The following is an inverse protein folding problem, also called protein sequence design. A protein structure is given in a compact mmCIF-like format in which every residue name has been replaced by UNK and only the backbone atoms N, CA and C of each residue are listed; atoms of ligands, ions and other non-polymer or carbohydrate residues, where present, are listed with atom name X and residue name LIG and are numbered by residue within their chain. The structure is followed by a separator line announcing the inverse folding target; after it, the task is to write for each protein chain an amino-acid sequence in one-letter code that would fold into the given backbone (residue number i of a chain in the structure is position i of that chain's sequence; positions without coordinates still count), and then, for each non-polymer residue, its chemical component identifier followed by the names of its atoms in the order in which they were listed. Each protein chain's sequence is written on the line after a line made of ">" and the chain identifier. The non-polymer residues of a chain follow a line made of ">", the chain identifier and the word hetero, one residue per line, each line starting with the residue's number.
data_IF_258450236095
#
_entry.id   IF_258450236095
#
_cell.length_a   1.000
_cell.length_b   1.000
_cell.length_c   1.000
_cell.angle_alpha   90.00
_cell.angle_beta   90.00
_cell.angle_gamma   90.00
#
_symmetry.space_group_name_H-M   'P 1'
#
loop_
_entity.id
_entity.type
_entity.pdbx_description
1 polymer ?
#
# COMPACT_ATOMS: atom_id res chain seq x y z
N UNK A 1 10.61 26.50 -108.61
CA UNK A 1 10.25 26.30 -107.35
C UNK A 1 10.82 25.92 -106.21
N UNK A 2 12.12 26.61 -105.98
CA UNK A 2 13.34 26.15 -105.54
C UNK A 2 14.21 27.13 -104.69
N UNK A 3 13.62 28.44 -104.03
CA UNK A 3 14.43 28.65 -102.42
C UNK A 3 13.40 28.84 -101.64
N UNK A 4 12.67 30.04 -102.05
CA UNK A 4 11.34 30.51 -100.77
C UNK A 4 10.74 29.15 -100.07
N UNK A 5 10.54 28.46 -100.42
CA UNK A 5 9.94 27.31 -100.37
C UNK A 5 10.33 25.90 -98.54
N UNK A 6 12.06 26.08 -99.56
CA UNK A 6 13.00 25.10 -98.66
C UNK A 6 13.60 26.82 -97.57
N UNK A 7 13.57 27.88 -97.57
CA UNK A 7 13.94 28.46 -96.42
C UNK A 7 12.64 28.55 -95.48
N UNK A 8 11.35 28.24 -96.22
CA UNK A 8 9.98 28.10 -95.17
C UNK A 8 9.93 27.11 -94.38
N UNK A 9 10.52 26.22 -95.18
CA UNK A 9 11.17 24.05 -94.63
C UNK A 9 11.87 24.05 -93.91
N UNK A 10 12.87 25.11 -93.86
CA UNK A 10 14.08 25.67 -92.97
C UNK A 10 14.07 26.04 -91.51
N UNK A 11 13.30 27.06 -91.86
CA UNK A 11 13.02 27.84 -90.99
C UNK A 11 11.75 27.43 -90.16
N UNK A 12 10.57 26.27 -90.53
CA UNK A 12 9.54 25.89 -90.00
C UNK A 12 10.61 25.16 -88.94
N UNK A 13 11.12 23.81 -89.23
CA UNK A 13 12.06 23.12 -88.27
C UNK A 13 12.99 23.68 -87.78
N UNK A 14 13.45 24.82 -88.04
CA UNK A 14 14.26 25.37 -86.92
C UNK A 14 13.17 25.92 -85.54
N UNK A 15 12.52 26.77 -85.96
CA UNK A 15 11.18 27.00 -84.73
C UNK A 15 10.78 25.96 -84.17
N UNK A 16 10.95 24.89 -84.98
CA UNK A 16 10.11 23.19 -84.35
C UNK A 16 10.74 23.13 -83.45
N UNK A 17 11.73 22.75 -83.79
CA UNK A 17 13.29 22.01 -82.78
C UNK A 17 13.28 22.73 -81.76
N UNK A 18 13.50 24.42 -81.93
CA UNK A 18 13.52 25.32 -81.00
C UNK A 18 12.69 25.44 -79.87
N UNK A 19 11.25 25.11 -80.39
CA UNK A 19 10.11 25.24 -79.54
C UNK A 19 10.25 23.43 -78.37
N UNK A 20 10.38 22.76 -78.88
CA UNK A 20 10.46 21.14 -78.54
C UNK A 20 11.89 21.15 -77.46
N UNK A 21 13.03 21.70 -77.51
CA UNK A 21 13.52 22.13 -76.87
C UNK A 21 13.59 22.93 -75.68
N UNK A 22 12.80 24.13 -75.87
CA UNK A 22 12.53 24.83 -74.66
C UNK A 22 11.14 23.89 -73.67
N UNK A 23 10.19 23.51 -74.64
CA UNK A 23 9.45 22.63 -73.61
C UNK A 23 9.90 21.11 -72.94
N UNK A 24 11.14 20.62 -73.66
CA UNK A 24 11.71 19.39 -72.69
C UNK A 24 12.49 20.36 -71.67
N UNK A 25 13.29 21.41 -72.18
CA UNK A 25 14.02 22.36 -70.76
C UNK A 25 13.03 22.24 -69.73
N UNK A 26 11.65 23.06 -69.92
CA UNK A 26 10.90 23.02 -68.82
C UNK A 26 10.20 22.04 -68.09
N UNK A 27 10.07 20.42 -69.08
CA UNK A 27 9.56 20.00 -68.49
C UNK A 27 10.59 18.68 -67.63
N UNK A 28 12.02 19.18 -67.73
CA UNK A 28 12.92 18.52 -66.85
C UNK A 28 13.05 19.45 -65.48
N UNK A 29 13.25 20.60 -65.73
CA UNK A 29 13.32 21.82 -64.87
C UNK A 29 11.73 21.17 -63.84
N UNK A 30 10.38 21.42 -63.93
CA UNK A 30 10.10 21.04 -63.39
C UNK A 30 9.82 19.76 -62.75
N UNK A 31 10.10 18.58 -63.42
CA UNK A 31 10.33 17.39 -62.62
C UNK A 31 11.71 17.13 -61.93
N UNK A 32 12.74 18.28 -61.98
CA UNK A 32 13.38 18.30 -61.20
C UNK A 32 12.84 19.20 -59.66
N UNK A 33 12.24 20.05 -59.75
CA UNK A 33 11.08 20.88 -58.82
C UNK A 33 10.65 20.02 -58.21
N UNK A 34 10.04 18.81 -59.24
CA UNK A 34 8.99 18.50 -57.77
C UNK A 34 9.37 16.96 -57.57
N UNK A 35 10.85 16.69 -57.78
CA UNK A 35 11.73 15.84 -57.12
C UNK A 35 12.10 16.35 -56.11
N UNK A 36 12.18 17.57 -56.00
CA UNK A 36 13.39 18.27 -54.51
C UNK A 36 11.92 18.33 -53.93
N UNK A 37 10.46 18.71 -54.24
CA UNK A 37 9.51 18.87 -53.20
C UNK A 37 9.35 17.53 -52.86
N UNK A 38 9.31 16.65 -53.42
CA UNK A 38 8.62 15.08 -52.73
C UNK A 38 9.80 14.69 -51.74
N UNK A 39 11.52 15.06 -52.06
CA UNK A 39 12.64 14.74 -50.85
C UNK A 39 12.37 15.83 -49.86
N UNK A 40 11.90 16.91 -49.51
CA UNK A 40 12.04 17.57 -48.55
C UNK A 40 10.60 17.25 -47.92
N UNK A 41 9.51 16.74 -48.68
CA UNK A 41 8.38 16.12 -48.04
C UNK A 41 8.39 15.46 -47.01
N UNK A 42 9.01 14.45 -47.91
CA UNK A 42 9.49 12.94 -47.27
C UNK A 42 10.61 13.23 -45.98
N UNK A 43 11.31 13.90 -46.14
CA UNK A 43 12.74 14.61 -44.90
C UNK A 43 12.00 15.24 -43.79
N UNK A 44 10.62 16.48 -44.21
CA UNK A 44 10.08 16.73 -43.18
C UNK A 44 9.12 15.95 -42.56
N UNK A 45 8.77 15.05 -43.13
CA UNK A 45 7.69 13.86 -42.46
C UNK A 45 8.71 12.82 -41.80
N UNK A 46 9.76 12.68 -42.54
CA UNK A 46 10.63 11.98 -41.15
C UNK A 46 11.18 12.55 -40.21
N UNK A 47 11.27 13.82 -40.14
CA UNK A 47 11.78 14.29 -38.82
C UNK A 47 11.01 14.57 -37.99
N UNK A 48 9.79 14.47 -38.39
CA UNK A 48 8.30 14.63 -38.05
C UNK A 48 7.66 13.37 -36.88
N UNK A 49 8.15 12.41 -37.63
CA UNK A 49 7.98 10.77 -36.90
C UNK A 49 9.03 10.73 -35.87
N UNK A 50 10.23 10.95 -36.23
CA UNK A 50 11.40 11.23 -35.33
C UNK A 50 10.93 11.62 -33.98
N UNK A 51 10.40 12.94 -33.99
CA UNK A 51 9.89 13.82 -32.84
C UNK A 51 8.99 13.37 -32.14
N UNK A 52 7.78 13.13 -32.83
CA UNK A 52 6.98 12.37 -32.34
C UNK A 52 7.21 11.00 -31.40
N UNK A 53 8.07 10.23 -32.06
CA UNK A 53 8.51 9.42 -31.65
C UNK A 53 9.31 9.16 -30.15
N UNK A 54 10.08 10.09 -30.08
CA UNK A 54 10.69 10.89 -29.22
C UNK A 54 10.21 11.40 -28.40
N UNK A 55 8.87 11.82 -28.41
CA UNK A 55 8.16 12.65 -27.05
C UNK A 55 6.96 11.45 -26.70
N UNK A 56 6.75 10.84 -27.42
CA UNK A 56 6.04 9.57 -26.84
C UNK A 56 6.77 8.36 -25.72
N UNK A 57 8.52 8.07 -26.39
CA UNK A 57 9.10 7.53 -25.51
C UNK A 57 9.50 7.94 -24.23
N UNK A 58 9.77 9.60 -23.90
CA UNK A 58 10.14 10.66 -22.60
C UNK A 58 8.64 10.31 -21.88
N UNK A 59 7.19 10.22 -22.41
CA UNK A 59 6.20 10.12 -21.64
C UNK A 59 6.33 8.98 -21.47
N UNK A 60 6.45 7.35 -21.81
CA UNK A 60 6.57 6.42 -21.48
C UNK A 60 7.41 6.28 -20.20
N UNK A 61 8.66 6.72 -20.26
CA UNK A 61 9.75 6.39 -19.58
C UNK A 61 9.03 7.56 -18.07
N UNK A 62 8.84 8.77 -18.31
CA UNK A 62 8.46 8.99 -17.11
C UNK A 62 7.00 8.81 -16.44
N UNK A 63 5.97 8.04 -17.28
CA UNK A 63 5.11 7.25 -16.54
C UNK A 63 5.43 6.10 -15.73
N UNK A 64 6.53 5.08 -16.20
CA UNK A 64 6.99 3.92 -16.16
C UNK A 64 7.68 4.12 -14.92
N UNK A 65 8.36 5.15 -14.98
CA UNK A 65 9.48 5.75 -13.20
C UNK A 65 8.11 6.10 -12.49
N UNK A 66 7.08 6.23 -12.26
CA UNK A 66 6.12 6.84 -11.59
C UNK A 66 5.35 5.54 -10.85
N UNK A 67 5.10 4.71 -12.02
CA UNK A 67 4.72 2.94 -12.10
C UNK A 67 5.36 2.65 -10.93
N UNK A 68 6.48 2.42 -11.24
CA UNK A 68 7.80 1.74 -10.22
C UNK A 68 7.84 2.56 -9.15
N UNK A 69 7.61 3.46 -8.55
CA UNK A 69 8.04 3.69 -7.33
C UNK A 69 6.63 3.57 -6.15
N UNK A 70 5.34 3.81 -7.51
CA UNK A 70 4.49 2.95 -6.87
C UNK A 70 4.01 1.81 -6.50
N UNK A 71 4.65 1.00 -7.05
CA UNK A 71 4.76 -0.28 -7.15
C UNK A 71 5.86 -0.64 -5.75
N UNK A 72 6.99 -0.11 -5.75
CA UNK A 72 7.77 -0.45 -4.98
C UNK A 72 7.21 0.19 -3.58
N UNK A 73 6.27 1.17 -3.13
CA UNK A 73 6.31 1.80 -2.30
C UNK A 73 4.96 0.92 -1.80
N UNK A 74 3.94 0.28 -2.50
CA UNK A 74 3.10 -0.96 -2.97
C UNK A 74 3.66 -2.33 -1.81
N UNK A 75 4.45 -2.54 -2.45
CA UNK A 75 5.42 -3.62 -1.80
C UNK A 75 6.03 -3.26 -0.64
N UNK A 76 6.11 -2.09 0.08
CA UNK A 76 6.67 -2.11 1.31
C UNK A 76 5.24 -1.77 2.01
N UNK A 77 4.40 -1.50 1.77
CA UNK A 77 3.35 -1.17 2.86
C UNK A 77 2.80 -3.04 2.54
N UNK A 78 2.68 -3.68 1.77
CA UNK A 78 2.64 -5.01 1.70
C UNK A 78 3.06 -5.93 2.96
N UNK A 79 4.59 -5.81 2.54
CA UNK A 79 5.27 -6.27 3.45
C UNK A 79 4.61 -5.95 5.16
N UNK A 80 4.90 -4.87 5.13
CA UNK A 80 4.47 -4.40 6.64
C UNK A 80 3.42 -4.98 7.28
N UNK A 81 2.14 -5.00 6.68
CA UNK A 81 1.30 -5.44 6.79
C UNK A 81 1.25 -6.81 7.14
N UNK A 82 1.48 -8.05 6.29
CA UNK A 82 2.25 -9.34 6.36
C UNK A 82 3.32 -9.49 7.94
N UNK A 83 4.01 -8.61 8.00
CA UNK A 83 5.19 -8.28 9.42
C UNK A 83 4.01 -8.34 10.42
N UNK A 84 3.00 -7.09 10.66
CA UNK A 84 2.09 -6.85 11.42
C UNK A 84 1.07 -8.04 11.90
N UNK A 85 0.60 -9.12 10.89
CA UNK A 85 -0.65 -10.05 10.55
C UNK A 85 0.51 -10.84 11.41
N UNK A 86 1.69 -11.43 11.18
CA UNK A 86 2.36 -12.60 11.65
C UNK A 86 2.70 -12.41 12.89
N UNK A 87 2.98 -11.24 13.42
CA UNK A 87 3.29 -10.48 14.77
C UNK A 87 1.89 -10.38 15.66
N UNK A 88 1.13 -10.04 15.51
CA UNK A 88 -0.03 -10.52 15.71
C UNK A 88 -0.78 -11.65 16.44
N UNK A 89 -0.60 -12.45 14.87
CA UNK A 89 -0.43 -14.34 15.42
C UNK A 89 0.32 -14.76 16.39
N UNK A 90 1.34 -14.23 16.52
CA UNK A 90 2.49 -14.71 17.57
C UNK A 90 2.02 -14.61 19.07
N UNK A 91 1.56 -12.86 19.09
CA UNK A 91 0.81 -12.11 20.50
C UNK A 91 0.47 -12.74 20.50
N UNK A 92 -1.21 -13.10 20.30
CA UNK A 92 -1.89 -13.66 20.21
C UNK A 92 -1.91 -15.18 20.86
N UNK A 93 -1.46 -16.17 20.06
CA UNK A 93 -0.39 -17.30 20.71
C UNK A 93 -0.11 -17.33 22.12
N UNK A 94 0.67 -16.39 22.04
CA UNK A 94 1.52 -16.93 23.29
C UNK A 94 0.32 -15.82 24.69
N UNK A 95 -0.15 -14.70 24.43
CA UNK A 95 -1.21 -14.27 25.31
C UNK A 95 -2.05 -15.52 25.79
N UNK A 96 -2.71 -16.18 25.19
CA UNK A 96 -3.41 -17.07 25.28
C UNK A 96 -3.17 -18.79 25.72
N UNK A 97 -1.44 -18.87 25.72
CA UNK A 97 -0.90 -19.94 26.68
C UNK A 97 -0.48 -19.06 28.00
N UNK A 98 -0.41 -17.81 27.82
CA UNK A 98 0.14 -17.26 29.42
C UNK A 98 -1.31 -16.84 30.37
N UNK A 99 -2.42 -16.92 29.47
CA UNK A 99 -3.65 -17.05 30.25
C UNK A 99 -4.25 -17.86 30.35
N UNK A 100 -3.32 -19.42 30.72
CA UNK A 100 -3.81 -20.69 31.13
C UNK A 100 -4.04 -20.36 32.68
N UNK A 101 -5.16 -21.76 33.05
CA UNK A 101 -5.81 -21.21 33.78
C UNK A 101 -5.27 -21.78 35.74
N UNK A 102 -3.83 -22.27 35.31
CA UNK A 102 -2.97 -22.64 36.20
C UNK A 102 -2.29 -21.02 36.50
N UNK A 103 -1.94 -20.23 35.66
CA UNK A 103 -1.39 -18.69 35.20
C UNK A 103 -2.24 -17.24 35.80
N UNK A 104 -3.36 -17.72 35.60
CA UNK A 104 -4.53 -16.99 35.41
C UNK A 104 -4.70 -16.74 36.82
N UNK A 105 -4.75 -17.22 38.28
CA UNK A 105 -4.72 -17.00 38.86
C UNK A 105 -3.81 -15.99 39.86
N UNK A 106 -2.21 -16.45 39.55
CA UNK A 106 -1.20 -15.55 39.55
C UNK A 106 -1.56 -13.85 39.50
N UNK A 107 -1.83 -13.98 37.76
CA UNK A 107 -2.34 -12.78 37.35
C UNK A 107 -3.50 -11.75 38.05
N UNK A 108 -4.40 -12.68 37.87
CA UNK A 108 -5.70 -11.88 38.86
C UNK A 108 -4.76 -11.08 40.30
N UNK A 109 -4.35 -12.15 40.81
CA UNK A 109 -3.78 -11.43 42.63
C UNK A 109 -2.80 -10.36 42.28
N UNK A 110 -1.91 -10.44 41.42
CA UNK A 110 -0.89 -9.48 41.05
C UNK A 110 -2.14 -8.07 40.44
N UNK A 111 -3.02 -7.99 39.48
CA UNK A 111 -4.16 -7.37 39.02
C UNK A 111 -4.57 -6.48 40.57
N UNK A 112 -5.30 -7.38 41.17
CA UNK A 112 -6.00 -6.35 42.30
C UNK A 112 -4.92 -6.36 43.56
N UNK A 113 -3.49 -6.97 43.68
CA UNK A 113 -2.66 -6.36 44.98
C UNK A 113 -2.65 -5.01 44.28
N UNK A 114 -1.75 -4.54 43.15
CA UNK A 114 -1.43 -3.42 42.82
C UNK A 114 -2.41 -2.41 42.52
N UNK A 115 -3.76 -2.85 42.23
CA UNK A 115 -5.08 -1.78 41.92
C UNK A 115 -5.19 -1.11 43.41
N UNK A 116 -5.06 -2.20 44.19
CA UNK A 116 -5.72 -1.93 45.73
C UNK A 116 -4.40 -0.53 46.17
N UNK A 117 -3.02 -0.88 45.82
CA UNK A 117 -1.53 -0.51 46.13
C UNK A 117 -2.16 1.45 45.87
N UNK A 118 -2.65 1.55 44.22
CA UNK A 118 -2.51 2.50 44.10
C UNK A 118 -4.02 3.27 44.05
N UNK A 119 -4.91 2.65 45.35
CA UNK A 119 -5.77 3.37 45.63
C UNK A 119 -6.95 3.52 44.38
N UNK A 120 -7.15 2.90 43.72
CA UNK A 120 -8.37 2.22 42.17
C UNK A 120 -9.17 2.40 43.05
N UNK A 121 -9.34 1.17 43.64
CA UNK A 121 -10.87 0.59 44.38
C UNK A 121 -11.41 0.84 45.04
N UNK A 122 -12.54 1.96 44.56
CA UNK A 122 -13.55 2.75 45.64
C UNK A 122 -14.84 1.80 46.23
N UNK A 123 -14.82 0.53 45.77
CA UNK A 123 -16.08 -0.88 46.26
C UNK A 123 -15.62 -1.45 46.19
N UNK A 124 -16.33 -2.54 45.93
CA UNK A 124 -15.89 -3.88 45.54
C UNK A 124 -16.03 -4.43 44.48
N UNK A 125 -14.80 -5.63 44.26
CA UNK A 125 -14.02 -4.93 43.31
C UNK A 125 -15.04 -6.72 42.43
N UNK A 126 -15.95 -6.51 40.85
CA UNK A 126 -16.19 -7.15 39.86
C UNK A 126 -15.01 -8.13 39.36
N UNK A 127 -15.24 -9.64 39.68
CA UNK A 127 -14.48 -9.83 38.20
C UNK A 127 -15.32 -11.14 37.55
N UNK A 128 -15.12 -11.24 36.56
CA UNK A 128 -15.92 -11.26 35.36
C UNK A 128 -15.04 -12.66 34.60
N UNK A 129 -15.53 -13.91 34.83
CA UNK A 129 -14.55 -14.89 34.02
C UNK A 129 -15.83 -16.17 33.07
N UNK A 130 -14.59 -16.65 31.96
CA UNK A 130 -15.55 -17.69 31.61
C UNK A 130 -15.66 -19.10 33.03
N UNK A 131 -17.12 -19.77 32.75
CA UNK A 131 -17.45 -20.48 33.37
C UNK A 131 -16.28 -21.97 33.80
N UNK A 132 -15.53 -22.25 33.34
CA UNK A 132 -14.46 -22.84 33.43
C UNK A 132 -13.16 -22.43 34.51
N UNK A 133 -12.87 -21.70 34.17
CA UNK A 133 -11.91 -20.81 34.85
C UNK A 133 -12.42 -20.37 35.98
N UNK A 134 -13.73 -19.96 36.20
CA UNK A 134 -14.04 -19.33 37.43
C UNK A 134 -14.43 -20.75 38.40
N UNK A 135 -14.81 -22.38 37.73
CA UNK A 135 -14.76 -23.00 38.76
C UNK A 135 -13.57 -23.47 39.46
N UNK A 136 -12.50 -23.54 38.48
CA UNK A 136 -11.30 -23.63 39.16
C UNK A 136 -10.50 -22.44 39.72
N UNK A 137 -10.83 -21.38 39.66
CA UNK A 137 -10.42 -19.93 40.54
C UNK A 137 -10.85 -20.38 42.10
N UNK A 138 -12.66 -20.67 42.43
CA UNK A 138 -13.27 -20.97 43.51
C UNK A 138 -12.76 -21.75 44.35
N UNK A 139 -11.57 -22.72 43.63
CA UNK A 139 -10.90 -23.81 44.39
C UNK A 139 -9.57 -23.48 45.32
N UNK A 140 -9.87 -22.60 46.00
CA UNK A 140 -8.83 -22.22 47.49
C UNK A 140 -7.91 -20.82 47.15
N UNK A 141 -8.17 -20.39 46.00
CA UNK A 141 -7.21 -19.40 45.49
C UNK A 141 -8.28 -18.10 46.12
N UNK A 142 -9.29 -17.88 45.46
CA UNK A 142 -10.06 -16.75 45.86
C UNK A 142 -10.48 -16.60 47.34
N UNK A 143 -10.07 -17.70 48.23
CA UNK A 143 -10.44 -17.18 49.48
C UNK A 143 -9.07 -16.81 50.36
N UNK A 144 -7.69 -17.06 49.91
CA UNK A 144 -6.66 -16.38 49.99
C UNK A 144 -6.54 -15.38 49.63
N UNK A 145 -7.07 -14.61 48.15
CA UNK A 145 -7.01 -13.33 48.20
C UNK A 145 -7.67 -12.43 48.59
N UNK A 146 -8.90 -12.98 48.89
CA UNK A 146 -9.84 -12.72 49.56
C UNK A 146 -9.15 -11.85 51.32
N UNK A 147 -8.80 -12.60 51.85
CA UNK A 147 -7.77 -12.41 53.23
C UNK A 147 -6.71 -11.50 53.27
N UNK A 148 -6.47 -11.02 51.90
CA UNK A 148 -5.24 -10.17 51.59
C UNK A 148 -5.45 -9.21 51.20
N UNK A 149 -6.80 -8.61 50.81
CA UNK A 149 -7.39 -7.65 50.66
C UNK A 149 -8.82 -6.85 51.17
N UNK A 150 -9.04 -5.55 51.12
CA UNK A 150 -9.73 -5.53 52.30
C UNK A 150 -11.45 -5.15 51.74
N UNK A 151 -11.10 -5.03 50.36
CA UNK A 151 -12.06 -4.64 49.68
C UNK A 151 -12.75 -6.08 49.36
N UNK A 152 -14.56 -6.21 48.93
CA UNK A 152 -14.85 -7.61 48.80
C UNK A 152 -14.82 -7.90 47.43
N UNK A 153 -14.07 -9.12 46.69
CA UNK A 153 -13.94 -9.99 45.62
C UNK A 153 -15.04 -10.33 44.72
N UNK A 154 -15.83 -10.34 44.31
CA UNK A 154 -17.38 -10.96 43.84
C UNK A 154 -16.64 -11.35 42.27
N UNK A 155 -17.05 -12.86 42.22
CA UNK A 155 -16.73 -13.62 41.14
C UNK A 155 -18.23 -13.54 40.13
N UNK A 156 -17.87 -13.68 38.70
CA UNK A 156 -19.50 -13.77 38.01
C UNK A 156 -18.77 -14.20 37.00
N UNK A 157 -19.88 -15.14 36.08
CA UNK A 157 -19.83 -15.74 35.16
C UNK A 157 -19.78 -14.80 33.69
N UNK A 158 -19.11 -15.02 33.07
CA UNK A 158 -19.24 -14.42 31.85
C UNK A 158 -19.93 -15.31 30.31
N UNK A 159 -20.47 -14.83 29.95
CA UNK A 159 -21.05 -15.53 29.02
C UNK A 159 -20.20 -16.01 27.64
N UNK A 160 -19.28 -15.83 27.19
CA UNK A 160 -18.48 -15.97 26.27
C UNK A 160 -16.99 -17.31 26.50
N UNK A 161 -16.67 -17.96 25.73
CA UNK A 161 -15.75 -19.08 25.82
C UNK A 161 -14.28 -18.27 26.06
N UNK A 162 -14.24 -16.64 25.99
CA UNK A 162 -13.09 -16.15 25.73
C UNK A 162 -12.13 -16.49 27.13
N UNK A 163 -10.39 -16.99 27.10
CA UNK A 163 -9.54 -16.52 28.13
C UNK A 163 -9.63 -15.15 28.99
N UNK A 164 -8.55 -15.18 29.66
CA UNK A 164 -8.44 -14.11 30.20
C UNK A 164 -9.72 -13.92 32.00
N UNK A 165 -10.51 -12.40 32.11
CA UNK A 165 -11.47 -11.61 32.89
C UNK A 165 -11.16 -10.47 32.67
N UNK A 166 -12.13 -9.82 32.98
CA UNK A 166 -12.21 -8.47 33.18
C UNK A 166 -12.57 -8.04 34.42
N UNK A 167 -12.13 -6.60 34.34
CA UNK A 167 -11.96 -6.45 36.26
C UNK A 167 -12.63 -5.20 36.45
N UNK A 168 -13.57 -4.69 37.39
CA UNK A 168 -14.18 -3.58 38.12
C UNK A 168 -13.69 -3.11 39.15
N UNK A 169 -13.34 -1.93 39.27
CA UNK A 169 -12.94 -1.74 40.70
C UNK A 169 -13.78 -0.24 41.34
N UNK A 170 -15.28 -0.52 40.75
CA UNK A 170 -16.66 0.85 40.74
C UNK A 170 -17.64 0.30 40.67
N UNK A 171 -17.69 -0.96 40.92
CA UNK A 171 -18.92 -1.78 41.23
C UNK A 171 -19.86 -2.06 39.97
N UNK A 172 -18.99 -2.02 38.91
CA UNK A 172 -19.05 -2.72 37.78
C UNK A 172 -19.71 -1.37 36.17
N UNK A 173 -18.87 0.09 36.76
CA UNK A 173 -19.08 1.37 36.38
C UNK A 173 -18.29 0.98 35.04
N UNK A 174 -16.82 0.94 35.48
CA UNK A 174 -15.93 0.66 34.35
C UNK A 174 -15.26 -0.88 34.59
N UNK A 175 -14.81 -1.22 33.43
CA UNK A 175 -14.25 -2.45 33.23
C UNK A 175 -12.97 -2.83 32.74
N UNK A 176 -11.82 -3.40 33.28
CA UNK A 176 -10.44 -3.31 32.13
C UNK A 176 -10.67 -4.50 32.01
N UNK A 177 -10.21 -5.08 30.87
CA UNK A 177 -10.23 -6.11 29.53
C UNK A 177 -8.60 -6.79 29.81
N UNK A 178 -8.52 -7.85 30.83
CA UNK A 178 -7.74 -8.83 30.70
C UNK A 178 -7.95 -9.92 29.98
N UNK A 179 -8.92 -10.06 28.91
CA UNK A 179 -8.56 -10.94 27.38
C UNK A 179 -7.76 -11.47 27.10
N UNK A 180 -8.62 -12.60 26.36
CA UNK A 180 -7.22 -12.65 25.38
C UNK A 180 -7.02 -12.23 23.92
N UNK A 181 -8.20 -11.52 23.59
CA UNK A 181 -8.34 -10.43 22.35
C UNK A 181 -7.78 -9.24 23.48
N UNK A 182 -8.25 -8.72 24.16
CA UNK A 182 -8.00 -7.26 25.22
C UNK A 182 -6.87 -6.95 24.64
N UNK A 183 -6.25 -8.12 25.74
CA UNK A 183 -4.29 -7.99 25.83
C UNK A 183 -3.62 -8.53 24.00
N UNK A 184 -3.88 -9.30 23.65
CA UNK A 184 -3.89 -9.61 22.18
C UNK A 184 -3.62 -8.02 21.22
N UNK A 185 -4.76 -7.42 21.48
CA UNK A 185 -4.75 -6.45 20.70
C UNK A 185 -3.99 -5.17 21.70
N UNK A 186 -3.88 -5.02 22.50
CA UNK A 186 -3.15 -4.01 23.47
C UNK A 186 -1.56 -3.95 23.19
N UNK A 187 -1.18 -5.36 23.26
CA UNK A 187 0.00 -5.75 22.91
C UNK A 187 0.49 -5.28 21.27
N UNK A 188 -0.24 -5.88 20.71
CA UNK A 188 0.20 -5.92 18.79
C UNK A 188 -0.05 -4.19 18.26
N UNK A 189 -0.88 -3.50 19.26
CA UNK A 189 -0.92 -2.15 19.32
C UNK A 189 0.54 -1.64 19.91
N UNK A 190 1.09 -2.16 20.61
CA UNK A 190 2.00 -1.26 21.34
C UNK A 190 3.42 -2.04 20.68
N UNK A 191 3.59 -3.41 20.21
CA UNK A 191 4.46 -3.67 19.03
C UNK A 191 4.67 -2.78 17.98
N UNK A 192 3.38 -2.91 17.19
CA UNK A 192 3.43 -2.31 16.23
C UNK A 192 3.93 -0.93 15.88
N UNK A 193 3.43 -0.18 17.22
CA UNK A 193 3.96 1.11 17.14
C UNK A 193 5.61 1.08 17.07
N UNK A 194 6.45 0.15 17.85
CA UNK A 194 7.67 0.47 17.87
C UNK A 194 8.13 -0.78 16.30
N UNK A 195 7.63 -1.20 15.81
CA UNK A 195 8.36 -2.25 14.52
C UNK A 195 8.18 -0.79 13.66
N UNK A 196 6.98 0.06 13.48
CA UNK A 196 6.82 1.39 12.57
C UNK A 196 8.55 2.24 13.08
N UNK A 197 8.43 2.35 13.62
CA UNK A 197 9.70 3.11 14.25
C UNK A 197 11.00 2.21 13.46
N UNK A 198 11.39 1.13 13.77
CA UNK A 198 12.53 0.37 13.30
C UNK A 198 12.74 0.70 12.02
N UNK A 199 11.02 0.52 11.36
CA UNK A 199 11.25 0.31 10.01
C UNK A 199 11.39 1.68 9.09
N UNK A 200 10.63 3.15 9.97
CA UNK A 200 11.28 3.88 9.43
C UNK A 200 12.76 4.61 9.63
N UNK A 201 13.22 4.03 10.86
CA UNK A 201 15.31 4.69 10.81
C UNK A 201 15.59 3.55 9.72
N UNK A 202 15.30 2.49 9.42
CA UNK A 202 15.88 1.64 7.84
C UNK A 202 15.92 1.86 6.88
N UNK A 203 14.96 2.91 6.08
CA UNK A 203 14.67 3.92 5.23
C UNK A 203 15.36 5.40 5.19
#
# INVERSE_FOLDING_TARGET
>A
MSQQVQELIEKIKTEGVRAADEKAKEIETKAQTDAQKVIADANSRARQIIADANTQAKRIQESAQITLKQAARDTLLALRREIEGVLGKVVSAQVGDALSPDHLAGILGEVIQKSVDAKLAEGDILVSLNPKDLTRLNEGFMAKLQKQVKNSIKLQPRDDSAKGFTISFDEGKSYFDFSDAGLAEYLSTYLNAQLAALIQDAS
#
